data_IF_739263312112
#
_entry.id   IF_739263312112
#
_cell.length_a   1.000
_cell.length_b   1.000
_cell.length_c   1.000
_cell.angle_alpha   90.00
_cell.angle_beta   90.00
_cell.angle_gamma   90.00
#
_symmetry.space_group_name_H-M   'P 1'
#
loop_
_entity.id
_entity.type
_entity.pdbx_description
1 polymer ?
#
# COMPACT_ATOMS: atom_id res chain seq x y z
N UNK A 1 -24.29 -15.54 -2.05
CA UNK A 1 -24.77 -16.49 -0.61
C UNK A 1 -24.69 -17.83 -0.96
N UNK A 2 -25.16 -18.56 -1.54
CA UNK A 2 -24.67 -20.02 -1.32
C UNK A 2 -23.64 -20.40 -1.32
N UNK A 3 -22.79 -20.06 -2.61
CA UNK A 3 -21.12 -20.13 -3.01
C UNK A 3 -20.64 -20.00 -1.87
N UNK A 4 -20.80 -18.69 -0.95
CA UNK A 4 -19.91 -18.60 0.52
C UNK A 4 -20.17 -19.25 1.42
N UNK A 5 -21.53 -19.81 1.55
CA UNK A 5 -21.76 -21.15 2.53
C UNK A 5 -20.89 -22.64 2.15
N UNK A 6 -21.11 -22.48 0.82
CA UNK A 6 -20.88 -23.81 0.76
C UNK A 6 -18.81 -24.07 0.81
N UNK A 7 -18.56 -22.99 0.43
CA UNK A 7 -16.84 -22.71 0.84
C UNK A 7 -16.53 -22.60 2.17
N UNK A 8 -17.79 -22.15 3.07
CA UNK A 8 -17.17 -22.29 4.45
C UNK A 8 -17.33 -23.49 4.86
N UNK A 9 -18.18 -23.99 4.90
CA UNK A 9 -18.98 -25.51 4.91
C UNK A 9 -17.75 -26.50 4.50
N UNK A 10 -16.90 -26.28 3.33
CA UNK A 10 -15.76 -26.67 3.14
C UNK A 10 -14.68 -27.08 3.64
N UNK A 11 -14.17 -25.13 4.25
CA UNK A 11 -13.62 -25.04 5.11
C UNK A 11 -13.95 -25.71 6.63
N UNK A 12 -15.05 -25.31 7.11
CA UNK A 12 -14.94 -26.08 8.76
C UNK A 12 -14.43 -27.24 8.77
N UNK A 13 -14.78 -28.32 7.57
CA UNK A 13 -15.02 -29.83 7.58
C UNK A 13 -13.74 -30.28 7.10
N UNK A 14 -13.07 -29.60 6.96
CA UNK A 14 -11.54 -29.90 6.92
C UNK A 14 -11.64 -30.15 5.15
N UNK A 15 -11.95 -30.16 4.19
CA UNK A 15 -11.76 -31.04 2.91
C UNK A 15 -10.56 -30.17 2.06
N UNK A 16 -9.91 -31.24 1.41
CA UNK A 16 -9.10 -30.55 0.73
C UNK A 16 -9.16 -29.32 -0.70
N UNK A 17 -10.47 -30.07 -1.19
CA UNK A 17 -10.62 -29.13 -2.77
C UNK A 17 -12.37 -28.82 -2.73
N UNK A 18 -12.89 -28.01 -3.03
CA UNK A 18 -14.14 -27.50 -3.37
C UNK A 18 -14.42 -26.91 -4.78
N UNK A 19 -15.06 -27.97 -5.47
CA UNK A 19 -15.64 -27.19 -6.94
C UNK A 19 -17.06 -26.84 -6.85
N UNK A 20 -16.97 -25.30 -7.62
CA UNK A 20 -18.07 -25.11 -7.86
C UNK A 20 -18.35 -25.39 -9.13
N UNK A 21 -20.26 -26.23 -9.78
CA UNK A 21 -20.22 -26.65 -10.67
C UNK A 21 -21.67 -26.03 -10.56
N UNK A 22 -22.27 -25.77 -11.60
CA UNK A 22 -23.68 -24.90 -11.89
C UNK A 22 -24.76 -26.25 -12.23
N UNK A 23 -25.84 -26.40 -11.93
CA UNK A 23 -26.72 -27.18 -11.66
C UNK A 23 -27.70 -26.98 -13.14
N UNK A 24 -27.14 -26.05 -13.87
CA UNK A 24 -28.02 -25.32 -15.23
C UNK A 24 -27.57 -26.50 -16.58
N UNK A 25 -27.08 -27.42 -16.54
CA UNK A 25 -26.23 -28.18 -17.53
C UNK A 25 -25.57 -27.83 -18.59
N UNK A 26 -25.28 -26.69 -18.32
CA UNK A 26 -24.14 -25.97 -18.97
C UNK A 26 -22.38 -26.25 -19.10
N UNK A 27 -21.97 -27.29 -18.06
CA UNK A 27 -20.94 -27.49 -18.06
C UNK A 27 -20.92 -29.43 -17.78
N UNK A 28 -19.79 -29.63 -18.39
CA UNK A 28 -19.42 -31.45 -18.19
C UNK A 28 -19.05 -31.58 -17.23
N UNK A 29 -20.08 -32.09 -15.97
CA UNK A 29 -19.95 -32.87 -14.75
C UNK A 29 -18.41 -34.04 -15.37
N UNK A 30 -18.50 -34.83 -16.12
CA UNK A 30 -17.67 -35.86 -16.18
C UNK A 30 -16.21 -34.93 -16.25
N UNK A 31 -15.97 -33.74 -16.77
CA UNK A 31 -14.49 -33.32 -16.41
C UNK A 31 -14.13 -32.97 -15.31
N UNK A 32 -14.90 -33.53 -13.83
CA UNK A 32 -14.57 -33.28 -12.39
C UNK A 32 -13.00 -33.43 -12.18
N UNK A 33 -12.89 -34.75 -12.90
CA UNK A 33 -11.70 -35.35 -11.99
C UNK A 33 -10.37 -34.56 -12.83
N UNK A 34 -9.98 -33.91 -14.02
CA UNK A 34 -9.43 -33.24 -14.87
C UNK A 34 -9.46 -31.54 -14.09
N UNK A 35 -10.72 -31.33 -13.38
CA UNK A 35 -10.68 -29.94 -13.04
C UNK A 35 -10.29 -30.04 -11.27
N UNK A 36 -9.74 -31.14 -10.48
CA UNK A 36 -8.90 -31.16 -9.63
C UNK A 36 -7.88 -31.86 -9.65
N UNK A 37 -7.36 -32.46 -10.84
CA UNK A 37 -6.30 -33.52 -10.77
C UNK A 37 -4.65 -32.06 -10.29
N UNK A 38 -4.80 -31.13 -11.12
CA UNK A 38 -3.78 -30.11 -10.54
C UNK A 38 -3.20 -29.75 -9.16
N UNK A 39 -4.91 -29.38 -9.16
CA UNK A 39 -5.34 -29.19 -7.61
C UNK A 39 -4.33 -30.38 -6.44
N UNK A 40 -4.43 -31.45 -6.70
CA UNK A 40 -3.98 -33.00 -6.16
C UNK A 40 -2.49 -33.09 -6.31
N UNK A 41 -2.19 -32.77 -7.74
CA UNK A 41 -0.44 -32.83 -8.44
C UNK A 41 -0.06 -31.78 -7.24
N UNK A 42 -0.72 -30.39 -6.42
CA UNK A 42 0.11 -29.34 -5.80
C UNK A 42 0.94 -28.48 -7.31
N UNK A 43 -0.11 -28.44 -8.48
CA UNK A 43 0.61 -27.88 -9.61
C UNK A 43 -0.65 -26.66 -9.90
N UNK A 44 -1.54 -26.22 -9.27
CA UNK A 44 -2.39 -25.52 -9.13
C UNK A 44 -2.86 -25.19 -7.39
N UNK A 45 -3.07 -24.31 -7.55
CA UNK A 45 -4.56 -23.61 -6.24
C UNK A 45 -5.53 -23.23 -6.63
N UNK A 46 -5.92 -23.23 -7.76
CA UNK A 46 -7.33 -22.74 -8.31
C UNK A 46 -7.01 -22.82 -9.87
N UNK A 47 -8.05 -23.92 -10.27
CA UNK A 47 -8.92 -24.26 -11.90
C UNK A 47 -9.64 -23.68 -12.23
N UNK A 48 -9.91 -23.29 -13.67
CA UNK A 48 -11.09 -22.34 -13.97
C UNK A 48 -11.09 -23.14 -15.64
N UNK A 49 -12.37 -23.77 -15.26
CA UNK A 49 -13.04 -24.30 -16.26
C UNK A 49 -13.32 -23.37 -17.70
N UNK A 50 -12.44 -23.39 -18.61
CA UNK A 50 -12.54 -21.91 -19.85
C UNK A 50 -13.33 -22.55 -20.87
N UNK A 51 -14.08 -21.60 -20.93
CA UNK A 51 -15.03 -22.30 -22.51
C UNK A 51 -14.39 -21.32 -24.16
N UNK A 52 -13.47 -20.51 -23.26
CA UNK A 52 -13.02 -19.56 -24.07
C UNK A 52 -11.48 -19.86 -24.43
N UNK A 53 -10.69 -20.70 -24.19
CA UNK A 53 -10.01 -21.38 -24.67
C UNK A 53 -9.37 -21.57 -25.84
N UNK A 54 -10.80 -22.48 -26.13
CA UNK A 54 -11.01 -22.71 -27.88
C UNK A 54 -12.23 -22.05 -28.41
N UNK A 55 -11.99 -20.42 -28.66
CA UNK A 55 -13.24 -19.69 -28.62
C UNK A 55 -14.18 -19.99 -29.78
N UNK A 56 -13.73 -20.96 -31.03
CA UNK A 56 -15.06 -21.49 -31.59
C UNK A 56 -16.04 -22.58 -31.16
N UNK A 57 -15.00 -23.00 -30.28
CA UNK A 57 -15.86 -24.22 -29.78
C UNK A 57 -17.06 -23.79 -28.93
N UNK A 58 -17.19 -22.38 -28.02
CA UNK A 58 -18.38 -22.02 -27.70
C UNK A 58 -19.56 -21.46 -27.95
N UNK A 59 -19.22 -20.91 -29.39
CA UNK A 59 -20.13 -20.80 -30.29
C UNK A 59 -20.93 -22.03 -31.46
N UNK A 60 -20.11 -23.24 -31.24
CA UNK A 60 -20.78 -24.44 -31.46
C UNK A 60 -21.28 -25.40 -30.43
N UNK A 61 -21.37 -24.82 -29.28
CA UNK A 61 -21.84 -25.29 -27.96
C UNK A 61 -22.95 -23.79 -27.83
N UNK A 62 -23.09 -23.56 -28.80
CA UNK A 62 -24.81 -22.68 -29.09
C UNK A 62 -24.71 -21.21 -28.37
N UNK A 63 -23.20 -20.60 -27.71
CA UNK A 63 -23.12 -19.39 -27.01
C UNK A 63 -23.75 -18.07 -27.55
N UNK A 64 -25.13 -17.60 -27.43
CA UNK A 64 -25.12 -16.17 -27.94
C UNK A 64 -24.07 -15.37 -28.42
N UNK A 65 -24.18 -14.63 -29.32
CA UNK A 65 -22.90 -13.90 -30.29
C UNK A 65 -22.99 -12.80 -29.26
N UNK A 66 -24.10 -12.68 -28.60
CA UNK A 66 -23.50 -11.13 -27.87
C UNK A 66 -22.69 -11.70 -26.17
N UNK A 67 -23.19 -12.40 -25.82
CA UNK A 67 -22.57 -13.48 -24.83
C UNK A 67 -20.71 -13.25 -25.09
N UNK A 68 -20.70 -13.95 -26.42
CA UNK A 68 -19.42 -14.33 -26.52
C UNK A 68 -18.87 -12.95 -26.89
N UNK A 69 -19.18 -12.15 -27.57
CA UNK A 69 -18.22 -10.86 -27.47
C UNK A 69 -18.24 -10.34 -26.08
N UNK A 70 -19.54 -9.82 -25.60
CA UNK A 70 -19.25 -9.08 -24.02
C UNK A 70 -18.07 -9.82 -23.35
N UNK A 71 -18.16 -11.23 -23.71
CA UNK A 71 -17.03 -12.14 -22.56
C UNK A 71 -15.26 -11.62 -22.87
N UNK A 72 -15.09 -11.72 -24.41
CA UNK A 72 -14.35 -11.08 -25.00
C UNK A 72 -13.83 -9.54 -24.69
N UNK A 73 -14.38 -9.06 -24.29
CA UNK A 73 -14.28 -7.84 -23.88
C UNK A 73 -13.75 -7.36 -22.70
N UNK A 74 -15.30 -8.16 -22.41
CA UNK A 74 -15.08 -8.07 -20.69
C UNK A 74 -13.65 -8.60 -19.81
N UNK A 75 -13.48 -9.74 -20.53
CA UNK A 75 -12.00 -10.80 -20.01
C UNK A 75 -10.64 -9.47 -20.46
N UNK A 76 -10.92 -9.00 -21.62
CA UNK A 76 -9.41 -8.34 -21.88
C UNK A 76 -9.43 -6.79 -21.08
N UNK A 77 -10.17 -6.30 -21.15
CA UNK A 77 -10.42 -5.18 -19.81
C UNK A 77 -9.47 -5.45 -18.69
N UNK A 78 -10.66 -6.68 -18.47
CA UNK A 78 -9.90 -7.29 -16.90
C UNK A 78 -8.20 -7.50 -16.57
N UNK A 79 -7.54 -8.39 -18.04
CA UNK A 79 -6.47 -9.03 -18.30
C UNK A 79 -5.81 -7.67 -18.14
N UNK A 80 -6.19 -6.40 -18.64
CA UNK A 80 -5.55 -5.36 -18.85
C UNK A 80 -5.13 -4.92 -17.63
N UNK A 81 -6.36 -4.33 -16.65
CA UNK A 81 -6.28 -3.67 -15.48
C UNK A 81 -5.82 -4.75 -14.18
N UNK A 82 -6.13 -5.98 -13.94
CA UNK A 82 -5.78 -7.00 -13.47
C UNK A 82 -3.80 -7.57 -14.04
N UNK A 83 -3.27 -6.89 -14.95
CA UNK A 83 -2.16 -7.45 -15.47
C UNK A 83 -2.33 -9.06 -15.53
N UNK A 84 -3.44 -9.96 -16.07
CA UNK A 84 -2.95 -11.14 -15.69
C UNK A 84 -3.61 -11.27 -17.48
N UNK A 85 -3.69 -12.76 -18.02
CA UNK A 85 -3.54 -13.30 -18.94
C UNK A 85 -4.14 -14.65 -19.14
N UNK A 86 -5.59 -14.57 -18.43
CA UNK A 86 -6.65 -15.49 -18.29
C UNK A 86 -7.45 -15.37 -19.16
N UNK A 87 -7.78 -16.99 -20.31
CA UNK A 87 -9.05 -16.37 -21.50
C UNK A 87 -10.20 -16.31 -20.90
N UNK A 88 -10.92 -16.36 -20.02
CA UNK A 88 -11.94 -16.23 -19.43
C UNK A 88 -12.08 -16.28 -17.63
N UNK A 89 -12.41 -15.09 -17.47
CA UNK A 89 -13.00 -14.80 -16.21
C UNK A 89 -14.90 -15.20 -15.37
N UNK A 90 -15.31 -15.51 -16.34
CA UNK A 90 -16.83 -15.27 -15.98
C UNK A 90 -17.36 -17.01 -16.09
N UNK A 91 -16.68 -18.05 -15.84
CA UNK A 91 -16.99 -19.86 -16.00
C UNK A 91 -17.50 -19.66 -14.51
N UNK A 92 -19.13 -20.31 -14.72
CA UNK A 92 -19.15 -21.28 -13.61
C UNK A 92 -18.79 -22.70 -13.12
N UNK A 93 -17.66 -23.29 -13.39
CA UNK A 93 -16.98 -24.56 -13.31
C UNK A 93 -15.69 -23.73 -12.73
N UNK A 94 -15.16 -24.15 -11.50
CA UNK A 94 -13.88 -23.60 -10.71
C UNK A 94 -13.57 -24.56 -9.95
N UNK A 95 -12.33 -25.11 -9.69
CA UNK A 95 -12.02 -25.73 -8.52
C UNK A 95 -10.79 -24.80 -7.60
N UNK A 96 -10.99 -25.02 -6.14
CA UNK A 96 -10.04 -24.48 -5.25
C UNK A 96 -9.48 -25.13 -4.12
N UNK A 97 -7.92 -25.27 -3.72
CA UNK A 97 -7.76 -25.63 -3.11
C UNK A 97 -8.24 -24.92 -1.58
N UNK A 98 -9.00 -25.67 -0.66
CA UNK A 98 -9.71 -25.31 0.77
C UNK A 98 -8.69 -24.27 1.63
N UNK A 99 -7.19 -24.43 0.87
CA UNK A 99 -6.52 -23.78 2.08
C UNK A 99 -6.35 -22.56 1.77
N UNK A 100 -6.10 -22.10 0.28
CA UNK A 100 -6.04 -20.78 -0.77
C UNK A 100 -7.62 -20.05 -0.60
N UNK A 101 -8.70 -20.86 -0.79
CA UNK A 101 -9.48 -20.49 0.03
C UNK A 101 -9.93 -20.01 1.56
N UNK A 102 -9.20 -20.43 2.22
CA UNK A 102 -9.28 -20.41 3.77
C UNK A 102 -8.53 -18.71 4.05
N UNK A 103 -7.21 -18.43 3.01
CA UNK A 103 -6.22 -17.69 3.20
C UNK A 103 -7.12 -16.14 2.21
N UNK A 104 -8.18 -15.59 1.88
CA UNK A 104 -8.76 -15.08 1.69
C UNK A 104 -10.32 -14.50 2.56
N UNK A 105 -10.12 -13.19 2.06
CA UNK A 105 -11.58 -12.78 2.56
C UNK A 105 -12.68 -13.04 1.66
N UNK A 106 -13.00 -14.13 1.28
CA UNK A 106 -14.57 -14.33 0.43
C UNK A 106 -15.87 -13.82 1.28
N UNK A 107 -15.98 -13.59 2.52
CA UNK A 107 -17.16 -13.56 3.34
C UNK A 107 -17.42 -12.29 3.03
N UNK A 108 -16.52 -11.32 2.60
CA UNK A 108 -16.32 -10.05 2.24
C UNK A 108 -17.01 -9.69 0.95
N UNK A 109 -17.06 -10.64 -0.27
CA UNK A 109 -17.28 -10.86 -1.31
C UNK A 109 -18.63 -10.01 -1.60
N UNK A 110 -19.03 -9.28 -2.91
CA UNK A 110 -20.27 -9.38 -3.00
C UNK A 110 -21.66 -10.59 -3.16
N UNK A 111 -22.43 -10.43 -2.95
CA UNK A 111 -23.64 -11.64 -3.00
C UNK A 111 -24.49 -11.42 -4.16
N UNK A 112 -23.28 -11.04 -5.14
CA UNK A 112 -24.45 -11.27 -6.55
C UNK A 112 -23.42 -11.82 -7.44
N UNK A 113 -23.55 -11.59 -8.71
CA UNK A 113 -23.04 -12.64 -9.41
C UNK A 113 -20.96 -11.67 -9.78
N UNK A 114 -21.14 -10.78 -9.38
CA UNK A 114 -19.63 -10.09 -9.61
C UNK A 114 -18.81 -10.85 -8.06
N UNK A 115 -19.41 -11.73 -7.37
CA UNK A 115 -18.80 -12.24 -6.46
C UNK A 115 -17.75 -13.37 -7.21
N UNK A 116 -18.02 -14.01 -8.13
CA UNK A 116 -16.99 -14.66 -9.11
C UNK A 116 -15.39 -13.94 -9.58
N UNK A 117 -15.37 -12.80 -9.78
CA UNK A 117 -14.79 -11.72 -9.92
C UNK A 117 -13.62 -11.21 -8.67
N UNK A 118 -14.23 -10.93 -7.90
CA UNK A 118 -14.28 -10.62 -6.21
C UNK A 118 -12.88 -11.70 -5.64
N UNK A 119 -13.45 -12.70 -6.27
CA UNK A 119 -12.78 -13.92 -5.77
C UNK A 119 -11.31 -14.35 -6.69
N UNK A 120 -11.34 -14.24 -7.65
CA UNK A 120 -10.35 -14.35 -8.71
C UNK A 120 -9.62 -13.26 -8.56
N UNK A 121 -9.66 -12.08 -8.24
CA UNK A 121 -9.17 -10.99 -7.71
C UNK A 121 -8.13 -10.87 -6.53
N UNK A 122 -9.01 -11.84 -5.35
CA UNK A 122 -7.93 -12.16 -4.24
C UNK A 122 -7.21 -13.45 -4.65
N UNK A 123 -7.16 -13.91 -5.27
CA UNK A 123 -6.54 -15.02 -5.50
C UNK A 123 -4.96 -14.55 -6.24
N UNK A 124 -5.25 -13.55 -7.25
CA UNK A 124 -4.14 -13.26 -7.87
C UNK A 124 -3.20 -12.37 -6.61
N UNK A 125 -4.23 -11.17 -6.30
CA UNK A 125 -3.28 -10.66 -4.96
C UNK A 125 -2.94 -11.24 -4.30
N UNK A 126 -3.19 -12.54 -3.96
CA UNK A 126 -2.88 -13.09 -2.99
C UNK A 126 -1.67 -14.46 -3.69
N UNK A 127 -0.96 -14.20 -4.93
CA UNK A 127 -0.20 -15.04 -5.78
C UNK A 127 -0.40 -16.26 -5.87
N UNK A 128 -1.54 -16.82 -5.78
CA UNK A 128 -2.23 -17.99 -5.55
C UNK A 128 -2.28 -18.55 -7.54
N UNK A 129 -1.30 -19.87 -7.72
CA UNK A 129 -1.49 -20.63 -9.27
C UNK A 129 -3.13 -20.53 -9.71
N UNK A 130 -3.00 -20.15 -10.65
CA UNK A 130 -4.26 -20.24 -11.28
C UNK A 130 -4.04 -20.58 -12.37
N UNK A 131 -4.86 -22.15 -12.84
CA UNK A 131 -4.71 -22.93 -14.34
C UNK A 131 -6.35 -22.70 -14.76
N UNK A 132 -6.23 -22.44 -15.94
CA UNK A 132 -7.17 -22.68 -17.19
C UNK A 132 -7.50 -23.97 -17.45
N UNK A 133 -8.38 -25.06 -17.84
CA UNK A 133 -8.58 -26.24 -18.23
C UNK A 133 -10.00 -26.03 -19.28
N UNK A 134 -9.54 -26.12 -20.77
CA UNK A 134 -10.78 -25.98 -21.78
C UNK A 134 -11.88 -27.16 -21.55
N UNK A 135 -12.83 -26.56 -21.14
CA UNK A 135 -14.09 -27.45 -21.14
C UNK A 135 -15.23 -27.03 -22.18
N UNK A 136 -15.84 -28.16 -22.57
CA UNK A 136 -17.42 -28.17 -23.61
C UNK A 136 -17.95 -27.43 -22.68
N UNK A 137 -19.24 -26.62 -23.50
CA UNK A 137 -20.19 -25.87 -23.15
C UNK A 137 -20.79 -26.59 -23.67
N UNK A 138 -23.03 -25.99 -23.58
CA UNK A 138 -23.98 -25.92 -24.02
C UNK A 138 -24.83 -24.97 -24.04
N UNK A 139 -25.38 -24.27 -24.11
CA UNK A 139 -26.58 -23.42 -24.17
C UNK A 139 -27.41 -23.96 -24.93
N UNK A 140 -28.48 -24.29 -23.73
CA UNK A 140 -30.17 -24.65 -24.18
C UNK A 140 -30.84 -23.24 -23.92
N UNK A 141 -32.02 -23.76 -23.43
CA UNK A 141 -33.43 -22.32 -23.97
C UNK A 141 -33.42 -21.80 -22.15
N UNK A 142 -32.50 -22.09 -21.47
CA UNK A 142 -32.13 -21.37 -20.09
C UNK A 142 -31.95 -19.68 -19.91
N UNK A 143 -33.25 -19.35 -19.30
CA UNK A 143 -33.41 -17.75 -19.50
C UNK A 143 -32.03 -17.14 -18.35
N UNK A 144 -31.79 -16.36 -18.68
CA UNK A 144 -30.14 -15.68 -17.88
C UNK A 144 -30.93 -14.68 -16.82
N UNK A 145 -30.71 -14.35 -15.75
CA UNK A 145 -31.67 -13.48 -15.14
C UNK A 145 -30.39 -12.56 -15.24
N UNK A 146 -29.32 -12.36 -15.44
CA UNK A 146 -28.12 -11.55 -15.22
C UNK A 146 -28.34 -10.18 -16.19
N UNK A 147 -28.39 -9.29 -15.80
CA UNK A 147 -28.25 -7.79 -16.72
C UNK A 147 -27.09 -7.27 -17.27
N UNK A 148 -26.01 -7.80 -18.38
CA UNK A 148 -25.05 -7.74 -18.63
C UNK A 148 -24.46 -6.75 -18.41
N UNK A 149 -25.03 -5.43 -18.48
CA UNK A 149 -23.92 -4.41 -18.64
C UNK A 149 -23.95 -4.10 -17.22
N UNK A 150 -25.38 -4.24 -16.60
CA UNK A 150 -24.85 -3.87 -14.66
C UNK A 150 -23.86 -4.79 -14.25
N UNK A 151 -23.67 -6.41 -14.68
CA UNK A 151 -23.12 -7.14 -14.43
C UNK A 151 -21.27 -6.38 -15.09
N UNK A 152 -21.10 -5.95 -16.33
CA UNK A 152 -19.90 -5.65 -16.77
C UNK A 152 -19.36 -4.27 -16.15
N UNK A 153 -20.46 -3.11 -15.16
CA UNK A 153 -19.90 -1.89 -14.68
C UNK A 153 -19.52 -2.67 -13.22
N UNK A 154 -19.87 -3.42 -12.60
CA UNK A 154 -19.77 -4.02 -11.47
C UNK A 154 -18.31 -4.39 -11.30
N UNK A 155 -18.29 -5.46 -12.01
CA UNK A 155 -16.70 -6.19 -12.69
C UNK A 155 -15.63 -5.71 -12.88
N UNK A 156 -15.77 -4.40 -13.51
CA UNK A 156 -14.66 -3.37 -13.79
C UNK A 156 -14.48 -2.31 -12.67
N UNK A 157 -15.61 -2.19 -12.28
CA UNK A 157 -15.12 -1.47 -11.15
C UNK A 157 -14.97 -2.10 -9.76
N UNK A 158 -14.75 -3.64 -9.26
CA UNK A 158 -14.02 -4.62 -8.77
C UNK A 158 -12.57 -4.61 -9.08
N UNK A 159 -12.22 -4.76 -10.48
CA UNK A 159 -11.10 -5.01 -10.93
C UNK A 159 -9.96 -3.52 -10.23
N UNK A 160 -11.05 -1.89 -10.87
CA UNK A 160 -10.30 -0.97 -10.73
C UNK A 160 -10.06 -0.64 -9.18
N UNK A 161 -10.87 -1.26 -7.81
CA UNK A 161 -11.13 -1.00 -6.96
C UNK A 161 -9.97 -1.71 -6.13
N UNK A 162 -9.28 -2.72 -6.67
CA UNK A 162 -8.10 -3.91 -6.47
C UNK A 162 -7.22 -2.95 -6.66
N UNK A 163 -7.20 -2.08 -7.77
CA UNK A 163 -6.09 -1.64 -7.80
C UNK A 163 -5.82 0.09 -7.86
N UNK A 164 -6.52 0.49 -6.55
CA UNK A 164 -6.58 1.77 -6.45
C UNK A 164 -6.55 1.15 -5.11
N UNK A 165 -6.58 0.14 -4.20
CA UNK A 165 -6.82 0.15 -2.69
C UNK A 165 -4.77 -0.15 -2.02
N UNK A 166 -4.10 -0.45 -3.22
CA UNK A 166 -2.81 -0.45 -2.29
C UNK A 166 -2.20 1.28 -2.41
N UNK A 167 -2.86 2.25 -3.08
CA UNK A 167 -2.76 3.86 -3.39
C UNK A 167 -2.92 3.71 -1.94
N UNK A 168 -3.86 3.47 -1.24
CA UNK A 168 -4.58 4.05 0.35
C UNK A 168 -5.80 5.10 0.03
N UNK A 169 -6.34 5.38 -1.27
CA UNK A 169 -6.57 5.94 -1.37
C UNK A 169 -8.34 5.58 -1.10
N UNK A 170 -8.83 4.18 -1.29
CA UNK A 170 -9.92 3.44 -0.99
C UNK A 170 -9.66 2.52 -0.41
N UNK A 171 -10.48 1.86 0.60
CA UNK A 171 -10.68 0.91 1.52
C UNK A 171 -11.81 0.33 1.00
N UNK A 172 -11.91 -1.20 1.23
CA UNK A 172 -12.67 -2.08 1.03
C UNK A 172 -12.41 -3.47 1.43
N UNK A 173 -12.65 -3.99 3.21
CA UNK A 173 -12.82 -5.43 3.50
C UNK A 173 -12.76 -6.80 2.46
N UNK A 174 -12.98 -7.00 1.29
CA UNK A 174 -12.89 -7.40 0.20
C UNK A 174 -11.15 -8.04 0.08
N UNK A 175 -10.77 -7.20 -0.16
CA UNK A 175 -9.27 -6.93 -0.35
C UNK A 175 -8.30 -6.39 0.33
N UNK A 176 -8.69 -6.26 1.95
CA UNK A 176 -7.51 -6.40 3.26
C UNK A 176 -7.64 -8.13 3.48
N UNK A 177 -6.50 -8.52 2.39
CA UNK A 177 -5.65 -9.54 3.06
C UNK A 177 -4.70 -9.88 4.00
N UNK A 178 -5.03 -10.50 5.15
CA UNK A 178 -4.28 -10.73 6.29
C UNK A 178 -2.60 -11.18 5.75
N UNK A 179 -1.78 -10.06 5.37
CA UNK A 179 -0.83 -9.89 5.48
C UNK A 179 0.09 -9.76 6.84
N UNK A 180 0.93 -10.46 6.38
CA UNK A 180 2.21 -9.91 8.41
C UNK A 180 2.34 -8.32 8.05
N UNK A 181 2.52 -7.43 9.32
CA UNK A 181 3.09 -6.39 9.21
C UNK A 181 3.76 -6.11 8.56
N UNK A 182 4.92 -6.94 8.19
CA UNK A 182 6.13 -6.52 7.19
C UNK A 182 5.90 -6.62 5.50
N UNK A 183 4.92 -7.34 5.61
CA UNK A 183 4.39 -7.50 4.28
C UNK A 183 3.44 -6.41 3.67
N UNK A 184 2.98 -5.44 4.47
CA UNK A 184 2.34 -4.31 4.04
C UNK A 184 2.63 -3.29 3.68
N UNK A 185 3.66 -3.04 4.14
CA UNK A 185 4.88 -1.99 3.65
C UNK A 185 6.15 -2.19 2.47
N UNK A 186 6.10 -1.85 1.38
CA UNK A 186 7.07 -1.99 0.42
C UNK A 186 8.15 -1.07 0.35
N UNK A 187 9.05 -1.09 0.13
CA UNK A 187 9.80 -0.19 0.19
C UNK A 187 10.06 0.57 -1.50
N UNK A 188 9.47 2.07 -1.26
CA UNK A 188 9.65 3.24 -2.39
C UNK A 188 10.61 4.19 -2.70
N UNK A 189 11.52 2.86 -3.70
CA UNK A 189 12.78 3.47 -4.21
C UNK A 189 12.82 3.41 -5.72
N UNK A 190 13.87 4.22 -6.46
CA UNK A 190 13.63 4.31 -8.09
C UNK A 190 12.32 5.32 -8.77
N UNK A 191 11.75 5.91 -7.80
CA UNK A 191 10.74 6.69 -8.23
C UNK A 191 10.43 8.01 -7.65
N UNK A 192 10.22 9.15 -7.91
CA UNK A 192 9.95 10.29 -7.05
C UNK A 192 8.59 9.95 -5.51
N UNK A 193 9.44 9.96 -4.43
CA UNK A 193 8.39 9.30 -3.40
C UNK A 193 9.07 9.73 -2.00
N UNK A 194 8.18 9.50 -0.86
CA UNK A 194 8.73 10.06 0.23
C UNK A 194 10.24 9.48 0.77
N UNK A 195 10.33 7.99 0.32
CA UNK A 195 11.83 7.14 1.02
C UNK A 195 12.73 7.75 -0.26
N UNK A 196 12.86 8.02 -1.46
CA UNK A 196 13.27 8.43 -2.37
C UNK A 196 14.01 9.86 -2.26
N UNK A 197 13.08 10.51 -2.00
CA UNK A 197 13.40 12.08 -1.78
C UNK A 197 14.30 12.13 -0.13
N UNK A 198 13.81 11.09 1.13
CA UNK A 198 14.26 10.98 2.43
C UNK A 198 16.09 10.64 2.08
N UNK A 199 16.00 9.48 0.98
CA UNK A 199 17.03 9.24 0.57
C UNK A 199 18.38 10.00 0.24
N UNK A 200 17.59 11.08 -0.73
CA UNK A 200 18.42 11.87 -1.29
C UNK A 200 19.06 13.33 -0.30
N UNK A 201 18.28 13.36 1.10
CA UNK A 201 18.85 14.54 1.35
C UNK A 201 19.55 13.70 2.47
N UNK A 202 20.02 12.74 2.60
CA UNK A 202 20.68 11.91 3.61
C UNK A 202 22.63 11.96 3.02
N UNK A 203 23.08 12.88 3.77
CA UNK A 203 24.84 12.66 3.04
C UNK A 203 25.61 11.16 2.81
N UNK A 204 26.04 11.14 2.21
CA UNK A 204 27.06 9.68 2.21
C UNK A 204 28.23 9.72 3.63
N UNK A 205 28.21 8.93 4.82
CA UNK A 205 28.90 8.45 5.54
C UNK A 205 28.70 9.34 7.30
N UNK A 206 27.52 9.88 6.87
CA UNK A 206 26.95 10.56 7.73
C UNK A 206 26.15 9.60 9.00
N UNK A 207 25.62 10.20 9.98
CA UNK A 207 25.29 9.07 11.07
C UNK A 207 23.44 10.05 11.10
N UNK A 208 22.45 9.07 10.89
CA UNK A 208 21.56 9.44 10.51
C UNK A 208 20.28 8.26 11.91
N UNK A 209 19.46 9.28 12.50
CA UNK A 209 18.03 8.84 13.22
C UNK A 209 17.25 8.69 12.65
N UNK A 210 16.52 7.30 12.62
CA UNK A 210 15.52 6.64 12.00
C UNK A 210 14.47 6.61 13.05
N UNK A 211 13.10 7.90 12.76
CA UNK A 211 12.56 7.40 14.01
C UNK A 211 11.09 7.02 13.16
N UNK A 212 10.41 5.94 13.65
CA UNK A 212 9.66 4.75 13.40
C UNK A 212 10.03 4.00 12.06
N UNK A 213 11.03 3.75 12.22
CA UNK A 213 11.75 2.97 10.84
C UNK A 213 10.97 1.99 10.31
N UNK A 214 10.27 1.48 10.58
CA UNK A 214 9.22 0.41 10.37
C UNK A 214 10.34 -0.64 10.07
N UNK A 215 10.10 -1.61 8.78
CA UNK A 215 10.43 -2.66 8.42
C UNK A 215 12.52 -2.60 8.43
N UNK A 216 12.43 -0.91 8.35
CA UNK A 216 14.15 -0.76 8.24
C UNK A 216 15.00 -0.87 6.81
N UNK A 217 13.38 -0.42 6.03
CA UNK A 217 14.33 0.08 4.42
C UNK A 217 15.28 1.14 4.19
N UNK A 218 15.00 2.33 4.72
CA UNK A 218 15.46 3.26 4.88
C UNK A 218 17.18 2.88 5.20
N UNK A 219 17.59 2.21 6.72
CA UNK A 219 19.11 1.12 6.94
C UNK A 219 19.50 0.30 6.13
N UNK A 220 18.67 -0.26 5.61
CA UNK A 220 18.88 -1.24 4.44
C UNK A 220 19.60 -0.42 3.19
N UNK A 221 19.23 0.43 2.76
CA UNK A 221 19.45 1.80 1.63
C UNK A 221 20.41 2.24 2.21
N UNK A 222 20.54 2.96 2.97
CA UNK A 222 21.73 4.23 3.46
C UNK A 222 22.82 3.44 3.90
N UNK A 223 22.66 1.61 4.23
CA UNK A 223 24.12 1.10 4.12
C UNK A 223 25.27 0.84 3.24
N UNK A 224 24.75 1.17 1.83
CA UNK A 224 25.40 1.08 0.48
C UNK A 224 26.27 2.58 0.48
N UNK A 225 25.83 3.99 1.29
CA UNK A 225 26.19 4.92 1.51
C UNK A 225 27.36 5.45 2.56
N UNK A 226 27.84 4.23 3.30
CA UNK A 226 28.49 4.35 4.25
C UNK A 226 28.17 5.22 5.64
N UNK A 227 26.56 5.41 5.85
CA UNK A 227 25.54 6.03 6.66
C UNK A 227 25.99 4.92 8.26
N UNK A 228 25.87 5.94 9.39
CA UNK A 228 25.35 5.48 9.97
C UNK A 228 24.14 5.30 10.66
N UNK A 229 23.27 4.13 11.07
CA UNK A 229 22.07 4.01 10.93
C UNK A 229 21.64 4.31 12.42
N UNK A 230 20.56 4.87 13.11
CA UNK A 230 20.17 4.19 14.86
C UNK A 230 18.99 4.30 14.43
N UNK A 231 18.32 3.17 14.54
CA UNK A 231 16.28 3.07 13.99
C UNK A 231 15.67 2.78 15.08
N UNK A 232 14.47 3.74 15.27
CA UNK A 232 14.15 3.38 16.97
C UNK A 232 13.02 3.24 16.06
N UNK A 233 12.38 1.98 16.90
CA UNK A 233 10.44 1.79 16.40
C UNK A 233 9.73 0.91 18.13
N UNK A 234 8.34 1.21 17.94
CA UNK A 234 7.92 0.49 19.02
C UNK A 234 8.28 -1.27 19.04
N UNK A 235 8.63 -1.54 17.62
CA UNK A 235 8.86 -3.08 17.30
C UNK A 235 10.20 -3.23 16.20
N UNK A 236 11.30 -4.14 16.68
CA UNK A 236 12.42 -3.83 15.49
C UNK A 236 12.20 -4.84 15.03
N UNK A 237 12.23 -4.86 13.38
CA UNK A 237 11.81 -5.63 12.77
C UNK A 237 13.27 -6.29 11.89
N UNK A 238 13.74 -7.74 11.78
CA UNK A 238 14.81 -8.44 11.55
C UNK A 238 16.01 -7.88 10.61
N UNK A 239 15.26 -7.12 9.52
CA UNK A 239 15.81 -6.20 8.45
C UNK A 239 16.25 -5.12 9.23
N UNK A 240 15.85 -4.36 9.98
CA UNK A 240 15.91 -3.10 10.45
C UNK A 240 17.52 -3.77 11.64
N UNK A 241 17.25 -4.68 12.36
CA UNK A 241 18.26 -5.36 12.92
C UNK A 241 19.63 -5.72 12.53
N UNK A 242 19.51 -6.06 11.01
CA UNK A 242 20.70 -6.41 10.19
C UNK A 242 21.35 -5.06 9.55
N UNK A 243 20.57 -3.97 9.56
CA UNK A 243 21.17 -2.68 8.57
C UNK A 243 21.75 -1.67 9.46
N UNK A 244 20.65 -1.99 10.79
CA UNK A 244 21.24 -0.55 11.66
C UNK A 244 22.45 -0.87 12.16
N UNK A 245 23.18 0.49 12.38
CA UNK A 245 24.39 0.14 13.71
C UNK A 245 23.68 -0.07 14.59
N UNK A 246 23.03 0.69 15.37
CA UNK A 246 22.01 0.86 16.58
C UNK A 246 20.74 0.65 15.99
N UNK A 247 19.75 -0.57 17.12
CA UNK A 247 18.19 -0.49 17.46
C UNK A 247 18.17 -0.44 18.64
N UNK A 248 16.71 0.51 18.52
CA UNK A 248 16.25 0.82 20.48
C UNK A 248 14.80 0.27 19.90
N UNK A 249 13.99 -0.33 20.71
CA UNK A 249 13.05 -0.67 21.47
C UNK A 249 12.27 0.49 22.06
N UNK A 250 11.49 1.15 21.41
CA UNK A 250 10.73 2.23 22.50
C UNK A 250 9.66 3.03 21.45
N UNK A 251 8.44 3.27 22.19
CA UNK A 251 7.37 4.07 22.13
C UNK A 251 7.95 5.72 21.91
N UNK A 252 8.01 6.05 21.00
CA UNK A 252 8.30 7.65 19.91
C UNK A 252 7.44 8.40 20.87
N UNK A 253 5.91 8.09 21.10
CA UNK A 253 5.16 8.96 22.19
C UNK A 253 5.71 8.89 23.48
N UNK A 254 6.16 8.23 24.16
CA UNK A 254 7.37 8.54 25.40
C UNK A 254 8.54 8.50 25.66
N UNK A 255 9.52 8.50 24.59
CA UNK A 255 10.57 8.04 24.67
C UNK A 255 11.69 9.62 24.48
N UNK A 256 12.30 10.05 25.33
CA UNK A 256 13.38 11.00 25.82
C UNK A 256 14.50 11.23 24.83
N UNK A 257 15.25 10.52 24.17
CA UNK A 257 16.11 10.47 23.21
C UNK A 257 17.44 10.82 24.34
N UNK A 258 17.66 9.70 25.28
CA UNK A 258 18.61 10.26 25.90
C UNK A 258 20.04 9.26 25.97
N UNK A 259 19.68 8.41 24.84
CA UNK A 259 20.90 7.47 24.59
C UNK A 259 22.40 8.14 23.97
N UNK A 260 22.92 7.73 23.81
CA UNK A 260 24.18 8.62 23.10
C UNK A 260 24.11 7.68 21.47
N UNK A 261 24.03 8.92 20.82
CA UNK A 261 23.82 8.78 19.34
C UNK A 261 24.82 9.22 18.95
N UNK A 262 26.18 9.73 19.87
CA UNK A 262 27.41 10.72 19.14
C UNK A 262 26.41 11.84 18.19
N UNK A 263 27.12 12.29 17.21
CA UNK A 263 26.87 13.22 16.53
C UNK A 263 25.93 13.11 15.30
N UNK A 264 24.63 13.64 15.10
CA UNK A 264 23.14 12.95 14.27
C UNK A 264 23.34 14.16 13.71
N UNK A 265 23.40 13.84 12.18
CA UNK A 265 23.59 14.90 11.01
C UNK A 265 22.15 15.09 10.38
N UNK A 266 21.18 13.82 10.64
CA UNK A 266 20.38 13.82 9.96
C UNK A 266 19.05 12.95 10.56
N UNK A 267 17.68 13.48 10.96
CA UNK A 267 16.85 12.34 11.65
C UNK A 267 15.64 12.43 10.66
N UNK A 268 15.43 11.77 10.61
CA UNK A 268 14.43 11.07 9.50
C UNK A 268 13.25 10.77 10.79
N UNK A 269 11.60 11.13 10.20
CA UNK A 269 10.32 11.15 10.84
C UNK A 269 9.93 10.64 9.65
N UNK A 270 9.73 9.44 8.84
CA UNK A 270 8.96 9.70 7.91
C UNK A 270 7.76 8.37 8.10
N UNK A 271 6.27 9.16 7.71
CA UNK A 271 4.82 8.83 8.31
C UNK A 271 4.53 8.30 9.19
N UNK A 272 5.47 9.00 10.41
CA UNK A 272 5.24 8.62 11.84
C UNK A 272 4.22 10.15 12.88
N UNK A 273 5.36 11.17 11.93
CA UNK A 273 4.05 12.43 12.96
C UNK A 273 2.51 12.82 12.59
N UNK A 274 1.61 12.37 12.22
CA UNK A 274 0.66 11.61 12.22
C UNK A 274 0.25 11.07 12.96
N UNK A 275 0.54 9.52 13.60
CA UNK A 275 0.81 8.67 14.28
C UNK A 275 0.78 9.05 16.08
N UNK A 276 1.18 10.21 16.51
CA UNK A 276 1.69 10.45 17.39
C UNK A 276 0.93 11.23 18.11
N UNK A 277 0.18 11.14 19.33
CA UNK A 277 -0.79 11.20 20.35
C UNK A 277 -0.41 12.52 19.88
N UNK A 278 0.38 13.20 20.62
CA UNK A 278 1.34 14.86 20.77
C UNK A 278 2.73 14.69 19.92
N UNK A 279 2.17 14.96 18.51
CA UNK A 279 3.37 15.70 17.76
C UNK A 279 4.49 16.54 18.35
N UNK A 280 3.48 17.67 18.84
CA UNK A 280 4.18 18.88 19.69
C UNK A 280 5.46 18.24 20.85
N UNK A 281 4.78 17.00 21.13
CA UNK A 281 6.08 16.98 22.50
C UNK A 281 7.65 16.29 21.54
N UNK A 282 6.86 15.20 20.72
CA UNK A 282 7.82 14.82 20.02
C UNK A 282 9.15 15.85 19.60
N UNK A 283 8.16 16.48 18.71
CA UNK A 283 9.24 18.17 18.14
C UNK A 283 9.93 19.34 19.70
N UNK A 284 9.37 19.29 20.44
CA UNK A 284 10.39 19.85 21.71
C UNK A 284 11.28 19.37 22.27
N UNK A 285 10.58 17.70 22.27
CA UNK A 285 12.27 17.11 22.99
C UNK A 285 13.28 16.74 21.94
N UNK A 286 12.98 16.64 20.78
CA UNK A 286 14.17 16.75 19.72
C UNK A 286 14.75 17.89 19.48
N UNK A 287 14.06 18.96 19.44
CA UNK A 287 14.47 20.24 19.72
C UNK A 287 15.63 20.68 20.48
N UNK A 288 14.87 20.60 21.74
CA UNK A 288 16.23 20.14 23.03
C UNK A 288 17.14 19.58 23.58
N UNK A 289 17.60 18.11 22.46
CA UNK A 289 17.92 17.16 22.67
C UNK A 289 19.37 17.13 21.31
N UNK A 290 18.62 17.70 20.09
CA UNK A 290 19.77 18.22 19.11
C UNK A 290 20.04 19.19 18.38
N UNK A 291 19.53 20.65 19.42
CA UNK A 291 19.18 22.30 18.59
C UNK A 291 20.53 22.33 18.49
N UNK A 292 21.42 22.05 19.33
CA UNK A 292 23.23 22.03 19.67
C UNK A 292 23.74 22.10 17.86
N UNK A 293 23.22 20.28 18.24
CA UNK A 293 24.39 19.85 16.58
C UNK A 293 23.45 20.88 15.30
N UNK A 294 22.00 21.39 15.33
CA UNK A 294 21.31 21.58 14.29
C UNK A 294 21.13 20.16 12.90
N UNK A 295 20.78 19.21 13.43
CA UNK A 295 20.60 18.43 12.33
C UNK A 295 19.45 18.77 11.51
N UNK A 296 19.87 18.40 9.79
CA UNK A 296 18.47 18.39 9.11
C UNK A 296 17.58 17.46 9.08
N UNK A 297 15.97 17.61 10.00
CA UNK A 297 14.88 16.92 10.24
C UNK A 297 14.43 16.87 8.86
N UNK A 298 13.92 15.52 8.43
CA UNK A 298 13.10 15.38 6.98
C UNK A 298 11.56 14.56 7.89
N UNK A 299 10.37 15.05 7.88
CA UNK A 299 9.11 14.87 8.11
C UNK A 299 8.79 14.87 6.67
N UNK A 300 7.69 13.38 6.49
CA UNK A 300 6.94 13.18 5.80
C UNK A 300 5.41 12.64 6.62
N UNK A 301 4.23 13.34 5.84
CA UNK A 301 3.09 12.86 6.18
C UNK A 301 1.93 12.85 5.55
N UNK A 302 1.09 12.27 5.05
CA UNK A 302 -0.10 12.36 4.17
C UNK A 302 -0.91 13.18 4.42
N UNK A 303 -1.29 13.60 3.19
CA UNK A 303 -1.82 15.28 2.81
C UNK A 303 -3.55 15.04 2.56
N UNK A 304 -4.14 15.32 3.42
CA UNK A 304 -6.03 14.98 3.78
C UNK A 304 -6.04 16.26 2.49
N UNK A 305 -5.37 17.21 2.22
CA UNK A 305 -5.90 18.43 1.17
C UNK A 305 -6.11 17.57 -0.31
N UNK A 306 -5.40 16.55 -0.52
CA UNK A 306 -5.39 15.34 -1.86
C UNK A 306 -6.51 15.48 -2.45
N UNK A 307 -6.78 15.90 -3.99
CA UNK A 307 -7.58 16.14 -4.47
C UNK A 307 -9.06 15.10 -4.35
N UNK A 308 -8.26 13.68 -4.13
CA UNK A 308 -9.73 12.35 -4.07
C UNK A 308 -10.09 12.56 -2.65
N UNK A 309 -9.58 13.12 -1.98
CA UNK A 309 -9.46 13.34 -0.43
C UNK A 309 -10.69 14.29 -0.41
N UNK A 310 -10.42 15.61 -0.92
CA UNK A 310 -11.51 16.54 -1.14
C UNK A 310 -12.81 16.19 -1.82
N UNK A 311 -12.76 15.84 -3.15
CA UNK A 311 -13.68 15.02 -3.86
C UNK A 311 -14.50 14.05 -2.89
N UNK A 312 -14.09 13.14 -2.52
CA UNK A 312 -15.00 11.85 -0.92
C UNK A 312 -15.54 12.96 -0.41
N UNK A 313 -15.50 14.12 0.33
CA UNK A 313 -15.41 14.94 1.48
C UNK A 313 -16.98 15.89 0.93
N UNK A 314 -16.56 16.32 -0.20
CA UNK A 314 -17.51 16.92 -1.12
C UNK A 314 -18.78 15.79 -1.18
N UNK A 315 -18.71 14.62 -1.69
CA UNK A 315 -19.79 13.75 -1.90
C UNK A 315 -20.38 12.74 -0.84
N UNK A 316 -19.68 14.08 0.15
CA UNK A 316 -19.81 13.18 1.77
C UNK A 316 -19.29 12.11 2.50
N UNK A 317 -18.50 11.79 1.52
CA UNK A 317 -17.92 10.65 2.18
C UNK A 317 -16.70 10.52 2.58
N UNK A 318 -16.27 10.30 4.00
CA UNK A 318 -15.15 10.65 4.70
C UNK A 318 -14.67 8.85 5.39
N UNK A 319 -13.80 8.13 4.53
CA UNK A 319 -14.01 7.02 5.03
C UNK A 319 -12.17 6.33 5.02
N UNK A 320 -12.23 5.87 6.55
CA UNK A 320 -10.94 5.14 6.77
C UNK A 320 -10.54 4.19 6.48
N UNK A 321 -9.26 3.91 6.31
CA UNK A 321 -8.60 2.28 5.67
C UNK A 321 -7.74 1.71 6.57
N UNK A 322 -7.22 1.08 6.31
CA UNK A 322 -5.94 0.05 7.43
C UNK A 322 -4.67 0.84 6.83
N UNK A 323 -4.59 1.70 5.39
CA UNK A 323 -3.06 2.41 4.99
C UNK A 323 -3.45 3.64 4.60
N UNK A 324 -2.86 4.42 4.00
CA UNK A 324 -2.87 5.74 3.35
C UNK A 324 -3.17 6.94 3.76
N UNK A 325 -3.66 7.76 3.14
CA UNK A 325 -3.93 9.15 3.78
C UNK A 325 -5.18 9.35 5.19
N UNK A 326 -6.20 8.61 4.90
CA UNK A 326 -7.33 7.86 5.63
C UNK A 326 -6.75 7.16 6.69
N UNK A 327 -5.38 6.91 6.89
CA UNK A 327 -5.38 5.26 7.93
C UNK A 327 -6.12 5.38 9.10
N UNK A 328 -6.72 4.62 10.11
CA UNK A 328 -7.15 4.24 10.81
C UNK A 328 -6.28 4.95 12.43
N UNK A 329 -5.00 4.67 12.29
CA UNK A 329 -4.08 4.75 12.85
C UNK A 329 -3.71 5.98 13.36
N UNK A 330 -3.88 6.78 12.25
CA UNK A 330 -4.00 8.19 12.10
C UNK A 330 -4.56 8.82 13.01
N UNK A 331 -3.63 9.49 14.03
CA UNK A 331 -4.48 10.40 15.08
C UNK A 331 -4.40 12.16 15.36
N UNK A 332 -3.83 12.51 13.74
CA UNK A 332 -3.89 13.52 13.10
C UNK A 332 -3.74 13.41 11.59
N UNK A 333 -4.44 14.08 11.36
CA UNK A 333 -4.60 14.73 9.74
C UNK A 333 -3.85 15.70 9.13
N UNK A 334 -2.88 15.99 8.50
CA UNK A 334 -1.88 17.26 7.81
C UNK A 334 -2.79 17.43 6.60
N UNK A 335 -2.58 19.05 6.54
CA UNK A 335 -2.42 19.71 5.66
C UNK A 335 -0.64 20.55 5.36
N UNK A 336 -0.42 21.02 3.76
CA UNK A 336 0.77 22.00 3.93
C UNK A 336 0.66 23.10 4.92
N UNK A 337 -0.57 23.64 4.84
CA UNK A 337 -0.67 24.62 6.10
C UNK A 337 -0.60 24.14 7.52
N UNK A 338 -0.98 23.17 8.08
CA UNK A 338 -1.10 22.90 8.99
C UNK A 338 0.12 22.35 9.53
N UNK A 339 0.91 21.32 8.81
CA UNK A 339 2.12 20.69 8.98
C UNK A 339 2.90 22.43 9.40
N UNK A 340 3.53 23.16 8.35
CA UNK A 340 4.22 23.96 8.40
C UNK A 340 3.78 25.07 9.51
N UNK A 341 2.76 25.05 10.02
CA UNK A 341 2.12 25.39 11.24
C UNK A 341 2.90 24.93 12.57
N UNK A 342 2.32 23.52 12.55
CA UNK A 342 2.81 22.33 13.84
C UNK A 342 4.17 22.80 13.84
N UNK A 343 5.77 22.80 12.78
CA UNK A 343 6.66 22.91 12.88
C UNK A 343 7.33 24.23 13.39
N UNK A 344 6.51 25.57 12.57
CA UNK A 344 6.64 27.16 13.00
C UNK A 344 6.74 26.72 14.42
N UNK A 345 5.99 26.98 15.07
CA UNK A 345 5.71 27.13 16.29
C UNK A 345 6.20 26.20 17.32
N UNK A 346 6.60 25.19 16.82
CA UNK A 346 7.43 24.46 18.16
C UNK A 346 8.79 24.80 17.47
N UNK A 347 9.39 26.17 16.67
CA UNK A 347 10.70 26.52 16.74
C UNK A 347 11.36 26.10 15.87
N UNK A 348 10.86 25.37 14.17
CA UNK A 348 11.45 24.64 13.20
C UNK A 348 11.92 25.81 12.42
N UNK A 349 13.24 25.87 11.99
CA UNK A 349 13.19 26.94 10.56
C UNK A 349 12.97 25.46 9.41
N UNK A 350 11.79 26.15 8.61
CA UNK A 350 11.52 25.59 7.50
C UNK A 350 12.62 25.64 6.26
N UNK A 351 13.38 24.82 5.96
CA UNK A 351 14.34 24.75 4.74
C UNK A 351 14.07 24.10 3.13
N UNK A 352 13.29 23.47 3.20
CA UNK A 352 12.17 22.77 2.20
C UNK A 352 10.90 22.46 2.35
N UNK A 353 10.10 22.98 1.46
CA UNK A 353 8.71 22.34 1.70
C UNK A 353 8.64 21.75 0.02
N UNK A 354 8.01 20.33 -0.07
CA UNK A 354 7.52 20.14 -1.41
C UNK A 354 6.17 18.74 -1.21
N UNK A 355 6.00 18.16 -2.18
CA UNK A 355 4.93 17.11 -2.54
C UNK A 355 5.36 16.52 -3.04
N UNK A 356 4.78 15.10 -2.52
CA UNK A 356 5.11 13.49 -2.76
C UNK A 356 3.98 13.11 -3.81
N UNK A 357 4.79 13.20 -4.58
CA UNK A 357 4.12 12.34 -6.10
C UNK A 357 2.71 10.73 -5.60
N UNK A 358 1.48 11.04 -6.22
CA UNK A 358 1.09 9.31 -6.24
C UNK A 358 2.29 8.36 -6.54
N UNK A 359 2.04 7.49 -5.55
CA UNK A 359 3.21 5.89 -5.91
C UNK A 359 2.64 5.14 -6.77
N UNK A 360 2.51 5.39 -8.20
CA UNK A 360 1.39 4.64 -9.22
C UNK A 360 2.61 3.64 -9.54
N UNK A 361 3.69 3.25 -9.33
CA UNK A 361 4.19 2.44 -9.70
C UNK A 361 4.19 0.89 -8.68
N UNK A 362 3.93 1.57 -7.22
CA UNK A 362 3.72 0.64 -6.20
C UNK A 362 2.04 -0.03 -6.22
N UNK A 363 1.13 0.10 -7.10
CA UNK A 363 0.24 0.15 -7.36
C UNK A 363 -0.05 -0.88 -8.67
N UNK A 364 0.70 -0.52 -10.12
CA UNK A 364 0.61 -0.57 -11.52
C UNK A 364 1.80 -1.35 -11.53
N UNK A 365 2.56 -1.95 -10.76
CA UNK A 365 4.03 -2.13 -11.04
C UNK A 365 4.84 -0.69 -11.79
N UNK A 366 5.74 -1.62 -12.32
CA UNK A 366 7.09 -0.81 -12.96
C UNK A 366 6.45 -0.72 -14.52
N UNK A 367 5.41 -0.14 -14.65
CA UNK A 367 5.30 -0.46 -15.99
C UNK A 367 5.41 1.24 -16.88
N UNK A 368 5.28 1.50 -18.03
CA UNK A 368 5.18 2.49 -18.93
C UNK A 368 4.23 3.28 -18.58
N UNK A 369 3.19 2.82 -18.01
CA UNK A 369 1.80 3.38 -18.04
C UNK A 369 1.60 3.63 -16.43
N UNK A 370 1.91 3.30 -15.30
CA UNK A 370 2.68 4.07 -14.38
C UNK A 370 3.66 5.36 -14.18
N UNK A 371 4.37 5.14 -15.21
CA UNK A 371 5.47 6.23 -15.34
C UNK A 371 4.56 7.39 -16.02
N UNK A 372 4.01 7.20 -16.98
CA UNK A 372 3.27 8.37 -17.50
C UNK A 372 2.29 9.14 -16.67
N UNK A 373 1.79 8.24 -15.78
CA UNK A 373 0.73 8.73 -15.02
C UNK A 373 1.59 9.38 -13.43
N UNK A 374 2.41 9.20 -13.17
CA UNK A 374 3.93 9.65 -12.02
C UNK A 374 4.48 11.24 -12.98
N UNK A 375 4.85 11.42 -14.02
CA UNK A 375 4.57 12.24 -14.64
C UNK A 375 3.91 13.49 -15.05
N UNK A 376 2.65 12.92 -15.26
CA UNK A 376 0.99 13.83 -15.09
C UNK A 376 0.99 14.19 -13.98
N UNK A 377 1.20 13.59 -13.21
CA UNK A 377 1.04 14.55 -11.68
C UNK A 377 2.00 15.05 -11.08
N UNK A 378 3.13 14.79 -11.24
CA UNK A 378 3.81 15.73 -11.30
C UNK A 378 3.85 17.14 -12.03
N UNK A 379 3.49 17.35 -13.09
CA UNK A 379 3.32 18.44 -13.71
C UNK A 379 2.22 18.97 -12.64
N UNK A 380 1.35 18.45 -12.61
CA UNK A 380 0.19 18.58 -11.65
C UNK A 380 0.75 19.66 -10.26
N UNK A 381 1.63 18.83 -9.53
CA UNK A 381 2.38 19.00 -8.51
C UNK A 381 2.83 20.54 -8.72
N UNK A 382 3.28 21.02 -9.80
CA UNK A 382 4.22 22.07 -9.84
C UNK A 382 2.81 23.47 -10.27
N UNK A 383 2.10 23.04 -10.97
CA UNK A 383 0.64 24.06 -10.68
C UNK A 383 0.19 24.41 -9.03
N UNK A 384 -0.08 23.00 -8.46
CA UNK A 384 -0.72 23.08 -7.57
C UNK A 384 -0.49 22.04 -5.98
N UNK A 385 0.83 21.93 -5.38
CA UNK A 385 1.34 20.87 -4.79
C UNK A 385 0.05 20.80 -4.22
N UNK A 386 -0.17 21.79 -3.28
CA UNK A 386 -1.71 21.44 -1.89
C UNK A 386 -2.69 20.20 -2.20
N UNK A 387 -3.14 20.27 -3.83
CA UNK A 387 -4.52 19.66 -4.11
C UNK A 387 -3.62 18.16 -5.07
N UNK A 388 -2.60 18.64 -5.70
CA UNK A 388 -1.81 16.80 -6.63
C UNK A 388 -0.73 15.99 -5.79
N UNK A 389 -0.53 16.31 -4.47
CA UNK A 389 0.63 16.19 -3.54
C UNK A 389 -0.10 14.73 -3.17
N UNK A 390 0.43 13.92 -2.99
CA UNK A 390 -0.30 12.22 -1.79
C UNK A 390 0.33 12.79 -0.35
N UNK A 391 2.08 12.69 -0.51
CA UNK A 391 2.53 12.63 0.79
C UNK A 391 2.85 14.85 0.91
N UNK A 392 2.97 15.38 2.18
CA UNK A 392 3.87 16.30 2.31
C UNK A 392 5.38 15.78 2.98
N UNK A 393 6.75 16.75 2.08
CA UNK A 393 7.61 16.63 2.57
C UNK A 393 8.34 17.83 2.81
N UNK A 394 9.12 17.67 4.32
CA UNK A 394 9.16 18.99 4.90
C UNK A 394 11.01 18.94 5.40
N UNK A 395 11.64 19.45 4.81
CA UNK A 395 13.04 19.47 5.71
C UNK A 395 12.93 20.47 6.55
N UNK A 396 13.42 20.76 7.69
CA UNK A 396 13.53 21.76 8.79
C UNK A 396 14.98 21.50 9.37
N UNK A 397 15.11 22.53 10.62
CA UNK A 397 15.81 22.74 11.55
C UNK A 397 15.21 23.07 12.85
N UNK A 398 15.84 22.11 13.46
CA UNK A 398 15.58 22.95 15.26
C UNK A 398 16.11 23.84 14.88
N UNK A 399 15.38 25.65 15.94
CA UNK A 399 16.05 26.50 16.18
C UNK A 399 16.72 26.26 17.98
N UNK A 400 17.97 26.71 18.02
CA UNK A 400 18.60 26.45 19.63
C UNK A 400 17.38 27.02 20.25
N UNK A 401 17.30 26.28 21.80
CA UNK A 401 16.79 26.77 23.21
C UNK A 401 17.46 27.82 23.50
N UNK A 402 16.56 28.42 24.33
CA UNK A 402 17.26 30.20 25.17
C UNK A 402 18.25 28.95 26.62
N UNK A 403 18.27 28.21 26.89
CA UNK A 403 19.15 27.29 27.44
C UNK A 403 20.78 27.15 26.92
N UNK A 404 20.62 26.91 25.49
CA UNK A 404 21.75 26.45 24.85
C UNK A 404 22.41 28.05 24.31
N UNK A 405 21.32 28.98 23.92
CA UNK A 405 21.84 30.72 23.89
C UNK A 405 23.24 30.68 25.15
N UNK A 406 22.50 30.90 26.31
CA UNK A 406 22.85 31.18 27.25
C UNK A 406 24.03 30.75 27.02
N UNK A 407 24.38 29.32 27.39
CA UNK A 407 25.39 28.84 27.41
C UNK A 407 26.84 29.33 26.94
N UNK A 408 26.50 29.17 25.60
CA UNK A 408 26.63 29.49 23.96
C UNK A 408 27.31 31.09 24.35
N UNK A 409 26.61 31.84 25.15
CA UNK A 409 26.48 33.17 25.19
C UNK A 409 27.55 33.60 26.73
N UNK A 410 28.06 32.33 27.61
CA UNK A 410 28.90 32.15 28.78
C UNK A 410 30.26 32.16 28.36
N UNK A 411 29.97 31.22 26.96
CA UNK A 411 31.09 30.07 27.09
C UNK A 411 31.92 31.29 25.95
N UNK A 412 31.39 32.09 25.34
CA UNK A 412 32.21 32.94 24.58
C UNK A 412 32.92 34.47 25.43
N UNK A 413 31.87 34.51 26.55
CA UNK A 413 32.18 35.59 27.48
C UNK A 413 33.69 34.83 28.39
N UNK A 414 33.73 33.66 28.51
CA UNK A 414 35.01 32.79 29.05
C UNK A 414 36.33 33.00 27.92
N UNK A 415 36.13 32.92 26.90
CA UNK A 415 37.17 32.85 26.25
C UNK A 415 37.76 34.25 25.80
N UNK A 416 36.88 35.65 26.24
CA UNK A 416 37.28 36.68 25.46
C UNK A 416 37.96 37.29 27.11
N UNK A 417 38.19 36.64 28.09
CA UNK A 417 39.12 37.08 29.75
C UNK A 417 40.06 36.66 29.07
N UNK A 418 40.69 35.39 28.48
CA UNK A 418 41.81 34.60 28.76
C UNK A 418 42.94 35.36 27.47
N UNK A 419 42.42 36.38 26.80
CA UNK A 419 43.18 36.89 25.99
C UNK A 419 43.42 38.36 25.99
N UNK A 420 43.40 39.03 27.28
CA UNK A 420 43.36 40.46 28.32
C UNK A 420 44.11 39.92 29.40
N UNK A 421 45.07 39.14 29.63
CA UNK A 421 46.35 39.90 30.51
C UNK A 421 47.53 39.72 29.89
N UNK A 422 48.12 41.13 30.20
CA UNK A 422 49.17 41.98 29.60
C UNK A 422 50.69 41.22 30.17
#
# INVERSE_FOLDING_TARGET
GNQKIGYHYAIKNGFDVVVLLHGDGQYAPERLQEMIAPILDDKADVVLGSRMIQRADALKGRMPLYKWVGNIVLTFLQNRILASRLSEFHTGYRAYAVKSLASVPFGENSNYFDFDTDIIIQMFETGRRIKEIPIPTFYGDEISGVNGMKYALRVVQSCLLSRVMPLGIYYHPKFDYQTNAAARYKPKFGYPSSHQYAYEEVAPGSTVLDIGCGPGFMAERLSGRNVKTVSIDRRIEPVARQWSWKTIEADVDDYEFDDDFGKVDTILALDIIEHLQSPERLLSVLRRRFSRDAPTVVFTSGNVSFLPVRIGLLLGGFHYGKRGILDMDHKRLFTFSTLKRTLKINNYELLKVTGVPVPFPLALGNTSFARVLLEINRALLSVWKALFSYQIFVVARPLPTLEHLLEDANEAKGHGKEEVEP
#
